data_IF_890772191252
#
_entry.id   IF_890772191252
#
_cell.length_a   1.000
_cell.length_b   1.000
_cell.length_c   1.000
_cell.angle_alpha   90.00
_cell.angle_beta   90.00
_cell.angle_gamma   90.00
#
_symmetry.space_group_name_H-M   'P 1'
#
loop_
_entity.id
_entity.type
_entity.pdbx_description
1 polymer ?
#
# COMPACT_ATOMS: atom_id res chain seq x y z
N UNK A 1 12.31 4.99 8.01
CA UNK A 1 12.32 3.37 8.31
C UNK A 1 12.97 2.54 7.08
N UNK A 2 12.93 1.71 7.01
CA UNK A 2 14.09 0.77 6.42
C UNK A 2 12.56 -0.26 5.45
N UNK A 3 12.92 -0.32 4.18
CA UNK A 3 11.95 -0.52 3.31
C UNK A 3 11.63 -1.94 3.68
N UNK A 4 12.49 -3.29 4.52
CA UNK A 4 12.11 -4.19 5.18
C UNK A 4 11.06 -4.00 6.79
N UNK A 5 11.02 -2.67 7.33
CA UNK A 5 10.31 -2.59 7.95
C UNK A 5 9.48 -2.23 7.64
N UNK A 6 8.86 -1.56 6.58
CA UNK A 6 8.13 -1.22 5.38
C UNK A 6 7.11 -2.43 5.13
N UNK A 7 7.59 -3.06 4.61
CA UNK A 7 7.31 -4.84 4.44
C UNK A 7 6.44 -5.12 5.74
N UNK A 8 7.59 -5.27 6.88
CA UNK A 8 6.71 -6.18 7.98
C UNK A 8 5.41 -5.50 8.55
N UNK A 9 5.71 -4.05 8.46
CA UNK A 9 4.54 -3.28 8.83
C UNK A 9 3.09 -3.65 8.10
N UNK A 10 3.06 -3.38 6.64
CA UNK A 10 2.26 -3.72 5.73
C UNK A 10 1.68 -4.88 6.18
N UNK A 11 2.33 -5.82 5.94
CA UNK A 11 2.21 -7.43 6.00
C UNK A 11 0.84 -7.44 7.25
N UNK A 12 1.82 -6.95 8.25
CA UNK A 12 1.30 -6.77 9.90
C UNK A 12 -0.71 -6.17 9.73
N UNK A 13 -0.52 -5.60 9.21
CA UNK A 13 -1.95 -4.61 8.67
C UNK A 13 -2.55 -5.12 8.17
N UNK A 14 -2.58 -5.47 7.22
CA UNK A 14 -3.27 -6.66 5.69
C UNK A 14 -3.51 -7.57 6.44
N UNK A 15 -2.18 -8.66 7.54
CA UNK A 15 -3.38 -9.62 8.46
C UNK A 15 -4.45 -9.12 9.57
N UNK A 16 -4.28 -8.10 9.95
CA UNK A 16 -4.86 -7.40 10.94
C UNK A 16 -6.24 -7.39 10.40
N UNK A 17 -6.47 -6.40 9.24
CA UNK A 17 -7.47 -5.97 8.28
C UNK A 17 -8.10 -7.69 7.75
N UNK A 18 -7.83 -8.73 7.27
CA UNK A 18 -7.90 -9.82 6.66
C UNK A 18 -9.20 -10.49 8.40
N UNK A 19 -8.34 -10.35 9.45
CA UNK A 19 -9.19 -10.77 10.65
C UNK A 19 -10.32 -10.35 11.22
N UNK A 20 -10.10 -8.68 10.72
CA UNK A 20 -11.25 -7.98 11.42
C UNK A 20 -12.38 -7.92 10.32
N UNK A 21 -11.87 -7.94 8.56
CA UNK A 21 -12.68 -7.82 7.79
C UNK A 21 -12.26 -8.67 6.49
N UNK A 22 -12.74 -9.90 6.34
CA UNK A 22 -11.66 -10.74 5.33
C UNK A 22 -12.51 -10.20 3.87
N UNK A 23 -13.46 -9.31 3.94
CA UNK A 23 -13.82 -9.13 2.17
C UNK A 23 -12.40 -8.17 1.99
N UNK A 24 -12.65 -6.82 2.82
CA UNK A 24 -11.83 -5.49 2.82
C UNK A 24 -10.60 -5.62 2.27
N UNK A 25 -9.99 -7.17 3.29
CA UNK A 25 -8.79 -7.61 3.37
C UNK A 25 -8.13 -8.10 1.76
N UNK A 26 -9.28 -8.89 1.18
CA UNK A 26 -8.95 -9.26 -0.29
C UNK A 26 -9.14 -8.39 -1.16
N UNK A 27 -10.01 -7.70 -1.21
CA UNK A 27 -10.57 -6.60 -2.06
C UNK A 27 -8.94 -5.48 -2.00
N UNK A 28 -8.48 -5.61 -0.98
CA UNK A 28 -7.18 -4.54 -1.21
C UNK A 28 -6.07 -5.44 -1.90
N UNK A 29 -5.66 -6.17 -1.46
CA UNK A 29 -4.66 -7.17 -2.57
C UNK A 29 -4.93 -7.12 -3.58
N UNK A 30 -6.25 -7.65 -3.54
CA UNK A 30 -6.63 -6.99 -5.27
C UNK A 30 -6.52 -6.09 -6.59
N UNK A 31 -6.72 -4.75 -5.77
CA UNK A 31 -6.59 -3.78 -5.82
C UNK A 31 -4.69 -3.49 -5.82
N UNK A 32 -4.01 -3.79 -5.38
CA UNK A 32 -3.13 -3.84 -5.09
C UNK A 32 -1.97 -4.49 -6.17
N UNK A 33 -2.43 -5.61 -6.08
CA UNK A 33 -2.34 -6.40 -7.66
C UNK A 33 -2.80 -6.27 -8.97
N UNK A 34 -3.53 -5.64 -9.13
CA UNK A 34 -4.46 -5.04 -10.54
C UNK A 34 -3.34 -3.68 -10.95
N UNK A 35 -3.61 -2.83 -9.89
CA UNK A 35 -2.37 -1.21 -10.16
C UNK A 35 -1.26 -2.09 -10.24
N UNK A 36 -0.20 -3.04 -9.73
CA UNK A 36 0.99 -3.50 -10.06
C UNK A 36 1.11 -4.24 -11.55
N UNK A 37 0.05 -4.55 -11.84
CA UNK A 37 -0.50 -5.27 -13.55
C UNK A 37 -0.19 -3.93 -14.52
N UNK A 38 -0.77 -2.85 -14.21
CA UNK A 38 -1.33 -1.53 -15.14
C UNK A 38 0.24 -0.89 -15.13
N UNK A 39 0.82 -0.86 -14.22
CA UNK A 39 2.41 0.29 -13.97
C UNK A 39 3.49 -0.81 -14.58
N UNK A 40 4.12 0.28 -15.60
CA UNK A 40 5.29 -0.08 -16.19
C UNK A 40 6.43 -0.73 -14.95
N UNK A 41 6.84 -1.86 -14.97
CA UNK A 41 7.91 -2.26 -14.54
C UNK A 41 8.95 -2.72 -14.69
N UNK A 42 10.11 -2.87 -13.97
CA UNK A 42 11.19 -3.16 -14.20
C UNK A 42 11.25 -4.65 -14.41
N UNK A 43 11.74 -5.94 -15.42
CA UNK A 43 11.34 -7.54 -15.64
C UNK A 43 11.56 -7.70 -14.01
N UNK A 44 12.06 -7.44 -13.19
CA UNK A 44 12.36 -8.00 -11.91
C UNK A 44 11.65 -8.02 -10.87
N UNK A 45 10.83 -6.40 -10.83
CA UNK A 45 10.03 -5.82 -9.94
C UNK A 45 9.66 -6.95 -9.43
N UNK A 46 9.43 -7.18 -7.88
CA UNK A 46 8.08 -7.88 -7.31
C UNK A 46 6.67 -6.54 -7.06
N UNK A 47 5.70 -7.08 -6.66
CA UNK A 47 4.84 -6.31 -6.28
C UNK A 47 4.68 -5.58 -5.19
N UNK A 48 5.69 -5.78 -4.18
CA UNK A 48 5.98 -5.38 -3.09
C UNK A 48 6.81 -3.90 -3.73
N UNK A 49 7.98 -4.11 -4.55
CA UNK A 49 8.88 -2.97 -5.18
C UNK A 49 8.15 -1.91 -5.24
N UNK A 50 7.27 -2.39 -6.24
CA UNK A 50 6.40 -1.38 -7.16
C UNK A 50 5.40 -0.43 -5.77
N UNK A 51 5.27 -1.42 -5.28
CA UNK A 51 4.52 -1.15 -3.87
C UNK A 51 4.75 0.28 -3.31
N UNK A 52 6.34 -0.20 -2.71
CA UNK A 52 6.94 0.57 -1.81
C UNK A 52 7.80 1.64 -2.69
N UNK A 53 8.04 1.74 -3.76
CA UNK A 53 8.45 2.82 -4.43
C UNK A 53 7.53 4.03 -4.61
N UNK A 54 6.10 3.79 -4.63
CA UNK A 54 4.78 4.72 -4.46
C UNK A 54 4.65 4.94 -3.59
N UNK A 55 5.12 4.50 -2.25
CA UNK A 55 5.06 4.88 -0.53
C UNK A 55 5.84 5.69 -0.69
N UNK A 56 6.97 5.78 -0.95
CA UNK A 56 7.89 6.23 -1.33
C UNK A 56 7.70 7.53 -1.41
N UNK A 57 6.99 7.66 -2.67
CA UNK A 57 7.01 9.09 -3.93
C UNK A 57 5.83 9.79 -2.60
N UNK A 58 4.96 9.15 -2.02
CA UNK A 58 3.43 9.38 -1.62
C UNK A 58 4.04 10.44 -0.25
N UNK A 59 4.78 9.24 -0.15
CA UNK A 59 5.43 9.94 1.76
C UNK A 59 6.28 11.78 1.39
N UNK A 60 7.09 11.59 0.10
CA UNK A 60 7.88 12.53 -0.18
C UNK A 60 7.19 13.94 -0.82
N UNK A 61 6.02 13.41 -1.74
CA UNK A 61 4.76 14.77 -1.75
C UNK A 61 4.64 14.84 -0.97
N UNK A 62 3.86 14.03 0.13
CA UNK A 62 3.25 14.90 1.19
C UNK A 62 3.80 14.99 2.42
N UNK A 63 5.37 15.05 2.73
CA UNK A 63 6.09 15.38 3.48
C UNK A 63 5.52 14.65 5.11
N UNK A 64 5.24 13.37 4.44
CA UNK A 64 5.01 12.25 5.87
C UNK A 64 5.76 11.58 5.68
N UNK A 65 6.00 10.16 6.71
CA UNK A 65 6.75 9.33 6.95
C UNK A 65 5.91 7.99 5.70
N UNK A 66 6.65 7.21 5.73
CA UNK A 66 5.99 6.13 4.82
C UNK A 66 4.87 5.36 6.05
N UNK A 67 5.40 4.95 7.49
CA UNK A 67 4.56 4.90 8.04
C UNK A 67 3.29 5.15 8.24
N UNK A 68 3.49 6.34 8.25
CA UNK A 68 2.05 7.37 7.89
C UNK A 68 1.32 6.76 6.87
N UNK A 69 1.68 6.70 5.37
CA UNK A 69 0.83 6.64 4.58
C UNK A 69 0.34 4.98 4.31
N UNK A 70 1.32 4.28 4.82
CA UNK A 70 0.81 2.46 5.63
C UNK A 70 0.02 2.82 6.23
N UNK A 71 -0.17 3.62 7.52
CA UNK A 71 -1.01 3.71 8.61
C UNK A 71 -2.71 3.77 7.77
N UNK A 72 -2.66 5.11 6.79
CA UNK A 72 -3.10 5.72 5.90
C UNK A 72 -4.01 4.65 5.05
N UNK A 73 -3.26 3.83 5.06
CA UNK A 73 -4.25 2.47 3.32
C UNK A 73 -5.14 1.92 4.32
N UNK A 74 -5.08 1.56 5.58
CA UNK A 74 -5.49 0.80 6.49
C UNK A 74 -6.81 1.66 7.80
N UNK A 75 -6.87 2.60 7.27
CA UNK A 75 -7.41 3.41 8.09
C UNK A 75 -8.81 3.34 7.98
N UNK A 76 -9.97 2.89 8.90
CA UNK A 76 -11.32 2.70 8.41
C UNK A 76 -12.34 3.59 8.25
N UNK A 77 -11.22 4.97 8.42
CA UNK A 77 -12.37 6.32 8.09
C UNK A 77 -12.21 6.64 6.45
N UNK A 78 -10.74 6.66 6.44
CA UNK A 78 -10.53 6.55 5.18
C UNK A 78 -11.48 5.71 3.61
N UNK A 79 -12.56 6.66 3.18
CA UNK A 79 -13.61 5.92 2.12
C UNK A 79 -12.33 5.41 1.36
N UNK A 80 -11.30 5.85 0.94
CA UNK A 80 -10.65 5.83 -0.25
C UNK A 80 -10.16 3.84 -0.51
N UNK A 81 -10.66 3.81 -1.70
CA UNK A 81 -9.82 2.24 -2.29
C UNK A 81 -8.07 2.97 -2.26
N UNK A 82 -7.49 1.58 -2.23
CA UNK A 82 -6.04 1.85 -2.90
C UNK A 82 -5.73 3.13 -3.58
N UNK A 83 -6.71 2.94 -4.84
CA UNK A 83 -6.60 3.81 -6.07
C UNK A 83 -6.49 5.01 -5.80
N UNK A 84 -7.80 5.85 -5.15
CA UNK A 84 -7.81 7.06 -4.65
C UNK A 84 -6.18 7.53 -3.87
N UNK A 85 -5.50 6.62 -3.01
CA UNK A 85 -4.48 7.27 -2.15
C UNK A 85 -3.26 6.91 -3.58
N UNK A 86 -3.24 6.57 -4.14
CA UNK A 86 -2.09 6.63 -5.54
C UNK A 86 -2.63 7.43 -6.23
N UNK A 87 -3.89 8.03 -6.43
CA UNK A 87 -4.27 8.96 -7.88
C UNK A 87 -4.04 10.29 -6.78
N UNK A 88 -4.03 10.36 -5.88
CA UNK A 88 -3.76 11.69 -5.26
C UNK A 88 -2.02 11.52 -4.32
N UNK A 89 -1.35 10.77 -4.72
CA UNK A 89 -0.16 10.39 -4.42
C UNK A 89 0.55 11.38 -5.46
#
# INVERSE_FOLDING_TARGET
>A
MGESESNALFLRKLKDLKERDPVRGRLLEGEIVEWASMVPAADDDSVWDMLYSQIQSIAERRKVSEEQVINDLFDQGSTNSFMMLIQLG
#
